data_IF_810209497338
#
_entry.id   IF_810209497338
#
_cell.length_a   1.000
_cell.length_b   1.000
_cell.length_c   1.000
_cell.angle_alpha   90.00
_cell.angle_beta   90.00
_cell.angle_gamma   90.00
#
_symmetry.space_group_name_H-M   'P 1'
#
loop_
_entity.id
_entity.type
_entity.pdbx_description
1 polymer ?
#
# COMPACT_ATOMS: atom_id res chain seq x y z
N UNK A 1 16.75 -46.70 8.83
CA UNK A 1 15.94 -46.50 8.15
C UNK A 1 14.82 -45.16 8.13
N UNK A 2 14.39 -45.19 9.17
CA UNK A 2 13.15 -43.96 9.22
C UNK A 2 13.94 -42.82 9.92
N UNK A 3 14.87 -42.18 9.85
CA UNK A 3 15.39 -40.64 9.86
C UNK A 3 14.96 -39.86 8.81
N UNK A 4 14.98 -40.27 7.43
CA UNK A 4 14.63 -39.49 6.62
C UNK A 4 13.49 -38.58 6.61
N UNK A 5 12.23 -39.84 6.85
CA UNK A 5 10.81 -38.99 6.69
C UNK A 5 11.20 -37.67 8.02
N UNK A 6 11.29 -37.93 9.09
CA UNK A 6 11.71 -36.81 9.98
C UNK A 6 11.94 -35.83 9.80
N UNK A 7 13.34 -35.49 8.91
CA UNK A 7 14.27 -34.74 8.32
C UNK A 7 13.04 -33.68 7.20
N UNK A 8 12.78 -34.79 6.56
CA UNK A 8 11.90 -33.67 5.46
C UNK A 8 10.56 -33.57 6.49
N UNK A 9 9.96 -34.08 7.28
CA UNK A 9 8.73 -33.42 7.69
C UNK A 9 9.42 -32.15 8.83
N UNK A 10 10.67 -32.01 9.05
CA UNK A 10 10.94 -31.14 9.63
C UNK A 10 11.08 -29.67 8.68
N UNK A 11 12.32 -30.14 7.33
CA UNK A 11 12.63 -28.95 6.42
C UNK A 11 11.60 -28.32 5.98
N UNK A 12 10.45 -28.67 5.73
CA UNK A 12 9.01 -29.04 5.00
C UNK A 12 8.11 -27.87 6.50
N UNK A 13 8.11 -28.09 7.70
CA UNK A 13 7.45 -27.27 8.89
C UNK A 13 8.35 -26.49 8.96
N UNK A 14 9.44 -26.10 9.00
CA UNK A 14 10.61 -25.19 8.42
C UNK A 14 10.38 -23.45 7.79
N UNK A 15 10.28 -24.34 6.56
CA UNK A 15 9.60 -23.67 5.43
C UNK A 15 8.58 -22.86 5.62
N UNK A 16 7.68 -23.35 5.78
CA UNK A 16 6.08 -22.75 6.02
C UNK A 16 6.05 -21.45 7.38
N UNK A 17 7.02 -21.81 8.19
CA UNK A 17 6.84 -20.66 9.30
C UNK A 17 7.47 -19.63 8.24
N UNK A 18 8.20 -19.37 7.28
CA UNK A 18 9.18 -18.55 7.00
C UNK A 18 8.18 -17.77 5.69
N UNK A 19 7.38 -18.33 5.42
CA UNK A 19 6.60 -17.78 4.32
C UNK A 19 5.16 -17.19 4.75
N UNK A 20 4.99 -17.32 6.19
CA UNK A 20 3.74 -16.64 6.98
C UNK A 20 4.17 -15.22 7.45
N UNK A 21 4.80 -14.31 6.67
CA UNK A 21 4.69 -12.88 6.59
C UNK A 21 3.95 -12.05 6.14
N UNK A 22 2.60 -12.54 5.14
CA UNK A 22 2.29 -11.78 4.47
C UNK A 22 0.71 -11.51 5.80
N UNK A 23 0.43 -10.64 6.54
CA UNK A 23 -0.77 -10.42 6.92
C UNK A 23 -1.47 -8.86 6.53
N UNK A 24 -2.62 -9.44 6.36
CA UNK A 24 -3.73 -8.28 5.61
C UNK A 24 -3.88 -7.09 6.97
N UNK A 25 -3.58 -5.70 7.22
CA UNK A 25 -3.78 -4.55 7.87
C UNK A 25 -4.40 -3.84 7.51
N UNK A 26 -5.24 -3.06 8.07
CA UNK A 26 -5.83 -1.53 7.99
C UNK A 26 -5.18 -0.39 7.12
N UNK A 27 -5.26 0.51 6.53
CA UNK A 27 -4.18 1.20 6.06
C UNK A 27 -3.61 2.35 6.44
N UNK A 28 -4.35 2.50 8.08
CA UNK A 28 -3.57 3.31 9.13
C UNK A 28 -2.85 2.44 10.00
N UNK A 29 -2.78 1.47 10.16
CA UNK A 29 -1.39 0.43 10.67
C UNK A 29 -0.25 0.39 10.12
N UNK A 30 -0.29 0.53 8.66
CA UNK A 30 1.34 0.37 7.82
C UNK A 30 1.75 1.83 8.39
N UNK A 31 1.40 2.96 9.14
CA UNK A 31 2.48 4.28 9.55
C UNK A 31 3.64 3.64 10.04
N UNK A 32 3.01 2.62 11.25
CA UNK A 32 3.85 2.22 12.20
C UNK A 32 5.44 1.19 11.30
N UNK A 33 5.19 0.48 10.46
CA UNK A 33 6.55 -0.01 9.21
C UNK A 33 6.92 1.48 8.49
N UNK A 34 6.38 2.51 8.43
CA UNK A 34 6.30 3.13 6.89
C UNK A 34 7.78 3.84 7.35
N UNK A 35 8.63 2.90 6.43
CA UNK A 35 10.32 4.07 6.32
C UNK A 35 10.10 5.51 6.70
N UNK A 36 10.66 6.45 7.32
CA UNK A 36 10.78 7.83 7.28
C UNK A 36 10.65 8.80 5.70
N UNK A 37 11.22 7.81 4.56
CA UNK A 37 11.09 8.24 3.02
C UNK A 37 10.02 8.06 2.41
N UNK A 38 9.07 7.07 2.98
CA UNK A 38 7.92 6.86 3.15
C UNK A 38 6.63 7.80 3.15
N UNK A 39 7.30 9.22 2.94
CA UNK A 39 5.99 9.84 3.72
C UNK A 39 5.36 10.77 2.75
N UNK A 40 3.84 11.37 2.48
CA UNK A 40 3.38 12.13 1.25
C UNK A 40 3.66 13.26 1.28
N UNK A 41 5.16 13.83 1.94
CA UNK A 41 5.29 15.20 1.77
C UNK A 41 5.69 15.75 0.27
N UNK A 42 5.50 14.61 -0.70
CA UNK A 42 5.54 15.36 -2.16
C UNK A 42 3.77 15.32 -2.82
N UNK A 43 3.08 14.71 -2.67
CA UNK A 43 1.71 14.49 -2.71
C UNK A 43 1.00 15.56 -2.04
N UNK A 44 1.48 15.90 -0.51
CA UNK A 44 0.31 16.71 -0.01
C UNK A 44 0.42 17.82 -0.78
N UNK A 45 1.46 18.37 -1.36
CA UNK A 45 1.61 19.85 -2.68
C UNK A 45 0.64 20.23 -3.33
N UNK A 46 -0.13 19.02 -3.92
CA UNK A 46 -1.41 18.98 -5.03
C UNK A 46 -2.45 18.32 -4.53
N UNK A 47 -2.53 18.14 -3.32
CA UNK A 47 -3.79 17.52 -2.79
C UNK A 47 -4.97 18.31 -2.60
N UNK A 48 -4.63 19.40 -1.64
CA UNK A 48 -5.70 20.76 -1.30
C UNK A 48 -6.17 21.44 -2.76
N UNK A 49 -5.14 21.61 -3.63
CA UNK A 49 -6.25 22.01 -5.09
C UNK A 49 -6.85 21.15 -5.13
N UNK A 50 -6.13 20.08 -5.77
CA UNK A 50 -7.09 19.10 -6.00
C UNK A 50 -8.86 18.59 -4.71
N UNK A 51 -8.39 18.36 -3.92
CA UNK A 51 -9.30 18.64 -2.81
C UNK A 51 -10.72 20.22 -3.23
N UNK A 52 -10.50 20.91 -3.01
CA UNK A 52 -10.47 22.45 -3.14
C UNK A 52 -11.49 22.12 -5.07
N UNK A 53 -10.62 21.77 -6.03
CA UNK A 53 -11.35 21.87 -7.00
C UNK A 53 -12.62 20.80 -7.28
N UNK A 54 -12.24 19.89 -6.80
CA UNK A 54 -13.16 18.56 -6.71
C UNK A 54 -14.78 19.30 -5.85
N UNK A 55 -14.34 19.96 -4.72
CA UNK A 55 -15.25 20.32 -3.93
C UNK A 55 -16.10 21.50 -4.25
N UNK A 56 -15.58 22.34 -4.88
CA UNK A 56 -16.02 23.88 -5.49
C UNK A 56 -16.85 24.02 -6.86
N UNK A 57 -16.68 22.55 -7.57
CA UNK A 57 -17.27 22.15 -9.01
C UNK A 57 -16.67 23.26 -9.83
N UNK A 58 -15.15 24.09 -9.41
CA UNK A 58 -14.54 24.79 -10.40
C UNK A 58 -14.14 24.85 -11.68
N UNK A 59 -15.00 24.59 -12.53
CA UNK A 59 -13.94 24.59 -13.69
C UNK A 59 -12.35 24.24 -13.75
N UNK A 60 -12.03 23.57 -14.11
CA UNK A 60 -11.09 23.31 -14.38
C UNK A 60 -9.67 22.95 -13.83
N UNK A 61 -9.18 21.95 -12.81
CA UNK A 61 -7.68 21.41 -12.15
C UNK A 61 -7.18 21.35 -13.04
N UNK A 62 -5.92 21.69 -12.88
CA UNK A 62 -4.62 22.04 -13.92
C UNK A 62 -4.58 20.61 -14.65
N UNK A 63 -4.40 20.75 -15.74
CA UNK A 63 -4.57 18.99 -16.45
C UNK A 63 -3.37 18.67 -16.40
N UNK A 64 -4.16 17.33 -16.13
CA UNK A 64 -3.48 16.31 -15.29
C UNK A 64 -4.63 15.13 -15.74
N UNK A 65 -4.09 14.03 -16.99
CA UNK A 65 -5.19 13.45 -16.83
C UNK A 65 -5.39 12.37 -16.49
N UNK A 66 -7.04 12.37 -15.31
CA UNK A 66 -7.40 11.11 -14.73
C UNK A 66 -9.00 11.20 -15.27
N UNK A 67 -9.31 9.93 -15.98
CA UNK A 67 -10.40 9.63 -16.39
C UNK A 67 -12.17 10.01 -15.66
N UNK A 68 -12.94 10.57 -15.85
CA UNK A 68 -14.36 10.81 -15.30
C UNK A 68 -14.64 12.00 -15.48
N UNK A 69 -16.19 12.36 -16.15
CA UNK A 69 -16.87 13.38 -16.31
C UNK A 69 -17.20 14.36 -15.01
N UNK A 70 -16.06 14.78 -13.80
CA UNK A 70 -16.12 15.61 -13.15
C UNK A 70 -15.41 16.87 -13.98
N UNK A 71 -16.47 17.96 -14.44
CA UNK A 71 -15.68 19.19 -15.52
C UNK A 71 -15.10 19.81 -14.58
N UNK A 72 -13.31 19.48 -15.40
CA UNK A 72 -13.24 20.74 -15.76
C UNK A 72 -13.25 21.99 -15.85
#
# INVERSE_FOLDING_TARGET
>A
MKRHPIIVVLTVAMLALVLGGCVKVAPYERGMLAHPTMTPDEIAIGLDGHVRSVSEGAAGGLGGGGGGCGCN
#
